data_IF_071337513499
#
_entry.id   IF_071337513499
#
_cell.length_a   1.000
_cell.length_b   1.000
_cell.length_c   1.000
_cell.angle_alpha   90.00
_cell.angle_beta   90.00
_cell.angle_gamma   90.00
#
_symmetry.space_group_name_H-M   'P 1'
#
loop_
_entity.id
_entity.type
_entity.pdbx_description
1 polymer ?
#
# COMPACT_ATOMS: atom_id res chain seq x y z
N UNK A 1 -6.89 0.08 -24.51
CA UNK A 1 -6.95 -1.10 -24.41
C UNK A 1 -7.02 -1.48 -23.05
N UNK A 2 -7.99 -2.60 -22.63
CA UNK A 2 -8.28 -3.28 -21.63
C UNK A 2 -6.84 -4.61 -20.72
N UNK A 3 -5.98 -3.77 -20.31
CA UNK A 3 -4.36 -4.45 -20.04
C UNK A 3 -4.59 -4.09 -18.28
N UNK A 4 -4.83 -5.22 -17.15
CA UNK A 4 -4.69 -4.75 -16.19
C UNK A 4 -3.53 -4.21 -15.45
N UNK A 5 -2.87 -3.59 -15.24
CA UNK A 5 -1.88 -3.11 -14.68
C UNK A 5 -1.51 -3.02 -13.37
N UNK A 6 -0.72 -3.79 -12.63
CA UNK A 6 -0.37 -3.67 -11.37
C UNK A 6 0.77 -2.67 -11.37
N UNK A 7 0.47 -1.21 -10.32
CA UNK A 7 1.30 -0.55 -10.53
C UNK A 7 3.13 -0.92 -9.70
N UNK A 8 4.00 -0.76 -9.94
CA UNK A 8 5.41 -1.06 -9.98
C UNK A 8 5.60 -0.92 -8.79
N UNK A 9 5.35 -0.23 -8.01
CA UNK A 9 5.76 0.78 -6.62
C UNK A 9 5.20 -0.11 -5.90
N UNK A 10 3.76 -0.90 -6.17
CA UNK A 10 2.80 -1.33 -5.37
C UNK A 10 3.21 -2.59 -4.98
N UNK A 11 3.68 -3.38 -6.27
CA UNK A 11 3.71 -5.20 -6.60
C UNK A 11 5.12 -4.77 -6.18
N UNK A 12 6.52 -4.31 -6.40
CA UNK A 12 7.65 -4.67 -5.90
C UNK A 12 7.70 -4.05 -4.62
N UNK A 13 7.07 -3.66 -4.15
CA UNK A 13 7.37 -3.13 -2.38
C UNK A 13 7.69 -4.09 -1.40
N UNK A 14 7.77 -5.68 -1.73
CA UNK A 14 8.71 -6.36 -1.05
C UNK A 14 9.85 -6.29 -0.09
N UNK A 15 10.94 -5.58 -1.15
CA UNK A 15 11.79 -5.05 -0.71
C UNK A 15 12.24 -4.17 0.52
N UNK A 16 11.39 -3.13 0.21
CA UNK A 16 11.54 -2.36 1.50
C UNK A 16 10.98 -3.43 2.37
N UNK A 17 9.48 -3.66 2.22
CA UNK A 17 8.91 -4.59 3.96
C UNK A 17 10.38 -5.33 4.32
N UNK A 18 10.92 -5.96 3.38
CA UNK A 18 12.14 -6.86 4.12
C UNK A 18 12.96 -5.96 5.34
N UNK A 19 13.65 -4.82 4.55
CA UNK A 19 14.38 -4.24 5.12
C UNK A 19 13.78 -3.04 6.12
N UNK A 20 12.91 -2.92 6.38
CA UNK A 20 11.83 -2.34 7.14
C UNK A 20 11.82 -3.62 8.49
N UNK A 21 11.63 -4.56 8.32
CA UNK A 21 12.02 -5.51 9.18
C UNK A 21 13.20 -5.79 9.79
N UNK A 22 14.55 -5.68 9.05
CA UNK A 22 15.82 -5.43 9.54
C UNK A 22 15.66 -4.49 10.35
N UNK A 23 15.30 -3.18 10.99
CA UNK A 23 15.41 -2.42 11.75
C UNK A 23 14.64 -2.76 13.42
N UNK A 24 13.84 -3.86 12.99
CA UNK A 24 13.92 -4.57 14.40
C UNK A 24 14.49 -5.75 14.73
N UNK A 25 14.23 -6.41 15.59
CA UNK A 25 14.52 -7.87 15.68
C UNK A 25 13.46 -8.87 14.45
N UNK A 26 14.96 -8.74 13.30
CA UNK A 26 14.46 -9.43 12.30
C UNK A 26 13.44 -10.70 12.45
N UNK A 27 12.40 -10.67 11.61
CA UNK A 27 11.53 -12.22 12.14
C UNK A 27 11.24 -12.59 10.58
N UNK A 28 11.83 -13.69 9.73
CA UNK A 28 10.94 -13.80 9.19
C UNK A 28 9.50 -14.36 8.73
N UNK A 29 8.36 -14.84 9.70
CA UNK A 29 7.27 -14.69 9.44
C UNK A 29 6.52 -13.11 9.41
N UNK A 30 7.29 -12.56 10.39
CA UNK A 30 6.52 -11.34 10.11
C UNK A 30 6.77 -10.49 8.90
N UNK A 31 7.78 -10.37 8.40
CA UNK A 31 8.82 -10.16 7.34
C UNK A 31 7.56 -10.39 5.73
N UNK A 32 6.89 -11.96 5.51
CA UNK A 32 6.35 -12.82 4.90
C UNK A 32 5.12 -12.19 5.05
N UNK A 33 4.44 -12.49 6.07
CA UNK A 33 3.05 -12.00 6.51
C UNK A 33 3.02 -10.41 5.86
N UNK A 34 3.64 -9.31 6.11
CA UNK A 34 3.60 -7.85 5.88
C UNK A 34 3.65 -8.44 4.01
N UNK A 35 4.87 -8.91 3.29
CA UNK A 35 4.98 -8.87 2.11
C UNK A 35 3.71 -9.46 1.10
N UNK A 36 2.76 -10.70 2.13
CA UNK A 36 1.26 -11.42 1.55
C UNK A 36 -0.06 -9.61 1.62
N UNK A 37 0.80 -9.17 2.43
CA UNK A 37 -0.45 -8.14 1.82
C UNK A 37 -0.31 -7.08 1.03
N UNK A 38 0.83 -7.34 -0.18
CA UNK A 38 0.74 -6.69 -1.21
C UNK A 38 -0.56 -7.11 -1.88
N UNK A 39 -0.85 -8.71 -2.20
CA UNK A 39 -2.45 -8.77 -2.72
C UNK A 39 -3.57 -7.85 -2.36
N UNK A 40 -3.67 -7.49 -0.99
CA UNK A 40 -4.92 -6.79 -0.87
C UNK A 40 -4.10 -5.04 -1.38
N UNK A 41 -3.55 -5.52 -1.15
CA UNK A 41 -3.06 -3.57 -1.80
C UNK A 41 -3.29 -3.46 -3.46
N UNK A 42 -2.55 -3.98 -3.90
CA UNK A 42 -3.39 -4.34 -5.16
C UNK A 42 -4.80 -4.10 -5.81
N UNK A 43 -5.14 -5.11 -4.65
CA UNK A 43 -6.48 -5.19 -4.83
C UNK A 43 -7.32 -3.67 -4.74
N UNK A 44 -6.98 -3.16 -3.44
CA UNK A 44 -7.31 -1.92 -3.52
C UNK A 44 -7.23 -0.73 -4.62
N UNK A 45 -5.87 -0.77 -5.50
CA UNK A 45 -5.70 -0.16 -6.13
C UNK A 45 -6.54 -0.46 -7.19
N UNK A 46 -7.17 -1.72 -7.86
CA UNK A 46 -8.11 -1.74 -8.73
C UNK A 46 -9.33 -1.61 -8.06
N UNK A 47 -9.82 -1.39 -7.01
CA UNK A 47 -10.93 -1.48 -6.65
C UNK A 47 -11.16 0.37 -6.67
N UNK A 48 -10.17 1.16 -6.59
CA UNK A 48 -10.29 2.65 -6.31
C UNK A 48 -9.67 2.90 -8.27
N UNK A 49 -9.37 2.58 -9.02
CA UNK A 49 -9.38 2.55 -10.32
C UNK A 49 -10.49 2.19 -10.74
N UNK A 50 -11.15 1.17 -10.43
CA UNK A 50 -13.03 0.84 -10.93
C UNK A 50 -13.76 2.17 -10.37
N UNK A 51 -13.69 2.49 -9.04
CA UNK A 51 -14.61 3.55 -8.42
C UNK A 51 -14.52 4.63 -9.05
N UNK A 52 -13.37 5.09 -9.67
CA UNK A 52 -13.60 6.50 -9.80
C UNK A 52 -12.95 6.57 -11.27
N UNK A 53 -12.96 5.70 -11.94
CA UNK A 53 -12.81 5.06 -13.36
C UNK A 53 -11.35 6.38 -13.84
N UNK A 54 -10.31 5.90 -13.17
CA UNK A 54 -9.17 6.13 -13.41
C UNK A 54 -8.01 5.17 -13.81
N UNK A 55 -6.73 5.10 -14.00
CA UNK A 55 -6.04 4.50 -14.65
C UNK A 55 -5.09 3.53 -13.16
N UNK A 56 -4.69 2.63 -12.95
CA UNK A 56 -4.52 1.95 -11.52
C UNK A 56 -3.04 2.60 -10.77
N UNK A 57 -2.30 3.43 -11.95
CA UNK A 57 -1.14 4.26 -11.02
C UNK A 57 -1.81 5.42 -10.67
N UNK A 58 -2.39 6.21 -11.16
CA UNK A 58 -3.27 7.32 -10.37
C UNK A 58 -3.95 6.49 -9.10
N UNK A 59 -4.79 5.30 -9.25
CA UNK A 59 -5.25 4.91 -8.40
C UNK A 59 -4.10 4.49 -7.03
N UNK A 60 -3.28 3.98 -7.42
CA UNK A 60 -2.01 4.00 -6.15
C UNK A 60 -1.57 5.14 -5.76
N UNK A 61 -1.53 5.89 -6.49
CA UNK A 61 -1.11 7.68 -5.69
C UNK A 61 -2.20 8.10 -4.58
N UNK A 62 -3.33 7.69 -4.94
CA UNK A 62 -4.90 7.97 -4.35
C UNK A 62 -4.88 6.92 -3.09
N UNK A 63 -4.16 5.67 -2.95
CA UNK A 63 -4.24 5.13 -1.97
C UNK A 63 -3.43 5.49 -0.67
N UNK A 64 -2.15 6.08 -1.30
CA UNK A 64 -1.07 6.45 -0.25
C UNK A 64 -1.56 7.53 -0.11
N UNK A 65 -2.23 8.74 -0.09
CA UNK A 65 -2.23 10.38 -0.09
C UNK A 65 -4.31 9.90 1.03
N UNK A 66 -4.80 8.73 0.54
CA UNK A 66 -6.02 8.63 1.83
C UNK A 66 -5.50 7.75 3.07
N UNK A 67 -4.07 7.34 2.57
CA UNK A 67 -3.48 6.43 3.69
C UNK A 67 -2.86 7.64 4.78
N UNK A 68 -2.42 8.48 4.39
CA UNK A 68 -1.81 9.40 5.11
C UNK A 68 -2.41 10.49 5.42
N UNK A 69 -3.23 10.95 5.02
CA UNK A 69 -4.32 11.86 5.54
C UNK A 69 -4.78 11.04 6.64
N UNK A 70 -5.51 9.90 6.65
CA UNK A 70 -6.31 9.36 7.54
C UNK A 70 -5.15 9.09 8.88
N UNK A 71 -4.04 8.79 8.78
CA UNK A 71 -3.14 8.57 9.95
C UNK A 71 -2.72 10.10 10.49
N UNK A 72 -2.59 11.35 9.52
CA UNK A 72 -2.77 12.32 10.09
C UNK A 72 -3.25 13.07 11.03
N UNK A 73 -4.96 12.74 10.77
CA UNK A 73 -6.02 12.85 11.42
C UNK A 73 -6.34 12.38 12.70
N UNK A 74 -5.67 11.22 12.69
CA UNK A 74 -5.69 10.24 13.86
C UNK A 74 -4.51 10.95 14.85
N UNK A 75 -3.62 11.36 14.64
CA UNK A 75 -2.85 11.61 15.44
C UNK A 75 -2.86 13.12 15.93
N UNK A 76 -3.84 14.32 15.40
CA UNK A 76 -4.61 14.87 15.90
C UNK A 76 -5.31 15.11 16.66
N UNK A 77 -6.17 14.03 16.54
CA UNK A 77 -7.69 13.63 17.60
C UNK A 77 -6.80 13.25 18.62
N UNK A 78 -5.64 12.60 18.74
CA UNK A 78 -5.04 11.92 20.05
C UNK A 78 -4.57 12.56 20.80
N UNK A 79 -3.93 13.97 20.21
CA UNK A 79 -3.25 15.44 20.91
C UNK A 79 -4.24 15.83 21.47
N UNK A 80 -5.61 16.03 21.52
CA UNK A 80 -6.67 16.58 22.37
C UNK A 80 -7.38 16.24 23.38
#
# INVERSE_FOLDING_TARGET
MGILYAPDYVINAGGLINVYNELTEYSEERATNMVLKIYDNVKKVIEISKRDNIPTYIAADRVAEERIAKIRSLEVLSKN
#
